data_IF_421122619067
#
_entry.id   IF_421122619067
#
_cell.length_a   1.000
_cell.length_b   1.000
_cell.length_c   1.000
_cell.angle_alpha   90.00
_cell.angle_beta   90.00
_cell.angle_gamma   90.00
#
_symmetry.space_group_name_H-M   'P 1'
#
loop_
_entity.id
_entity.type
_entity.pdbx_description
1 polymer ?
#
# COMPACT_ATOMS: atom_id res chain seq x y z
N UNK A 1 36.94 -11.08 38.37
CA UNK A 1 35.28 -10.86 37.64
C UNK A 1 35.80 -10.78 36.20
N UNK A 2 36.84 -11.25 35.43
CA UNK A 2 36.61 -11.48 33.61
C UNK A 2 35.73 -12.33 33.56
N UNK A 3 35.76 -13.74 33.83
CA UNK A 3 34.78 -14.90 33.90
C UNK A 3 33.05 -14.29 33.52
N UNK A 4 32.85 -13.65 34.71
CA UNK A 4 31.30 -13.04 35.08
C UNK A 4 31.33 -12.29 33.83
N UNK A 5 32.20 -11.48 33.44
CA UNK A 5 31.90 -10.86 32.31
C UNK A 5 31.78 -11.35 31.19
N UNK A 6 32.94 -11.92 30.86
CA UNK A 6 32.34 -13.17 29.39
C UNK A 6 31.26 -13.73 29.04
N UNK A 7 30.55 -14.45 30.17
CA UNK A 7 29.41 -14.75 30.22
C UNK A 7 28.68 -13.95 29.99
N UNK A 8 28.42 -13.33 31.00
CA UNK A 8 27.27 -11.98 30.37
C UNK A 8 27.78 -11.26 29.19
N UNK A 9 28.56 -11.17 28.13
CA UNK A 9 29.04 -10.69 27.10
C UNK A 9 28.55 -11.54 26.05
N UNK A 10 28.83 -12.80 26.02
CA UNK A 10 28.46 -14.24 25.55
C UNK A 10 26.57 -14.53 26.10
N UNK A 11 25.95 -14.19 26.69
CA UNK A 11 24.52 -14.22 26.79
C UNK A 11 23.76 -12.93 25.83
N UNK A 12 24.69 -11.78 26.04
CA UNK A 12 23.88 -10.61 25.28
C UNK A 12 24.00 -10.60 23.66
N UNK A 13 25.86 -11.72 23.00
CA UNK A 13 25.40 -11.65 22.36
C UNK A 13 24.47 -12.66 21.44
N UNK A 14 24.19 -13.96 22.41
CA UNK A 14 23.27 -14.73 21.88
C UNK A 14 21.85 -13.92 21.63
N UNK A 15 21.74 -13.40 22.83
CA UNK A 15 20.54 -12.54 22.45
C UNK A 15 19.72 -11.33 21.12
N UNK A 16 21.20 -10.66 21.14
CA UNK A 16 21.07 -10.08 19.71
C UNK A 16 21.20 -10.81 18.72
N UNK A 17 22.26 -12.00 18.59
CA UNK A 17 21.58 -12.94 17.19
C UNK A 17 20.27 -13.28 17.01
N UNK A 18 19.63 -13.49 18.01
CA UNK A 18 18.46 -14.28 18.28
C UNK A 18 17.48 -13.10 17.93
N UNK A 19 17.71 -12.33 18.17
CA UNK A 19 16.17 -10.83 18.11
C UNK A 19 16.02 -10.78 16.63
N UNK A 20 17.38 -10.82 15.78
CA UNK A 20 18.49 -9.92 14.90
C UNK A 20 16.86 -10.53 13.61
N UNK A 21 16.86 -12.11 13.68
CA UNK A 21 15.72 -13.19 12.64
C UNK A 21 14.92 -13.09 13.12
N UNK A 22 14.42 -12.79 14.78
CA UNK A 22 13.14 -12.83 15.05
C UNK A 22 12.10 -11.26 15.04
N UNK A 23 13.15 -10.09 14.68
CA UNK A 23 12.31 -9.08 14.10
C UNK A 23 12.17 -8.88 12.32
N UNK A 24 12.79 -9.53 11.84
CA UNK A 24 12.13 -9.37 10.28
C UNK A 24 11.23 -10.98 10.04
N UNK A 25 11.36 -11.94 10.77
CA UNK A 25 10.44 -13.06 10.09
C UNK A 25 9.39 -13.44 10.96
N UNK A 26 9.65 -12.82 12.31
CA UNK A 26 8.69 -12.93 13.39
C UNK A 26 7.38 -11.65 13.44
N UNK A 27 8.36 -10.14 14.32
CA UNK A 27 7.71 -9.56 14.60
C UNK A 27 7.15 -8.61 13.00
N UNK A 28 7.51 -8.00 12.07
CA UNK A 28 7.13 -7.81 11.11
C UNK A 28 6.42 -7.99 10.56
N UNK A 29 5.92 -9.42 10.23
CA UNK A 29 4.92 -9.64 9.56
C UNK A 29 3.24 -9.60 10.47
N UNK A 30 3.57 -9.53 11.64
CA UNK A 30 2.77 -9.06 12.67
C UNK A 30 2.37 -8.00 13.22
N UNK A 31 3.33 -6.67 13.17
CA UNK A 31 3.56 -5.77 13.38
C UNK A 31 2.90 -4.33 12.21
N UNK A 32 3.65 -5.07 10.91
CA UNK A 32 3.19 -4.01 9.94
C UNK A 32 2.35 -4.13 9.11
N UNK A 33 0.76 -3.75 9.83
CA UNK A 33 -0.48 -4.02 9.27
C UNK A 33 -1.10 -2.41 9.01
N UNK A 34 -2.16 -2.73 8.10
CA UNK A 34 -2.80 -1.21 8.07
C UNK A 34 -3.81 -1.74 9.21
N UNK A 35 -4.30 -0.16 9.47
CA UNK A 35 -5.17 -0.33 10.62
C UNK A 35 -6.38 -0.08 10.43
N UNK A 36 -7.20 -0.81 11.21
CA UNK A 36 -8.55 -0.91 10.80
C UNK A 36 -9.33 0.40 10.95
N UNK A 37 -9.25 1.60 11.32
CA UNK A 37 -9.59 2.65 11.90
C UNK A 37 -9.33 3.74 11.23
N UNK A 38 -8.48 3.42 9.69
CA UNK A 38 -7.96 4.71 8.77
C UNK A 38 -9.05 5.54 8.41
N UNK A 39 -8.77 6.64 8.19
CA UNK A 39 -9.64 7.72 7.13
C UNK A 39 -8.44 8.36 6.65
N UNK A 40 -9.30 8.11 5.41
CA UNK A 40 -7.55 8.60 4.18
C UNK A 40 -8.43 9.34 3.30
N UNK A 41 -8.18 10.51 2.82
CA UNK A 41 -9.13 10.99 1.85
C UNK A 41 -7.92 11.26 0.64
N UNK A 42 -8.15 11.89 -0.45
CA UNK A 42 -7.47 12.26 -1.53
C UNK A 42 -8.27 12.93 -2.64
N UNK A 43 -7.43 13.96 -3.21
CA UNK A 43 -8.43 15.08 -4.23
C UNK A 43 -7.34 14.88 -5.78
N UNK A 44 -8.14 14.32 -6.82
CA UNK A 44 -7.50 14.87 -7.67
C UNK A 44 -8.64 15.54 -8.28
N UNK A 45 -7.90 15.93 -9.87
CA UNK A 45 -8.14 17.39 -10.64
C UNK A 45 -7.40 17.14 -12.05
N UNK A 46 -8.60 16.87 -12.88
CA UNK A 46 -8.58 17.16 -14.04
C UNK A 46 -8.36 18.51 -14.93
N UNK A 47 -7.62 19.07 -15.38
CA UNK A 47 -7.49 20.38 -15.95
C UNK A 47 -8.18 20.31 -17.43
N UNK A 48 -8.73 21.58 -17.78
CA UNK A 48 -9.01 21.05 -19.56
C UNK A 48 -9.99 19.81 -19.57
N UNK A 49 -10.53 19.48 -19.30
CA UNK A 49 -11.07 18.09 -19.29
C UNK A 49 -12.15 18.22 -20.26
N UNK A 50 -13.05 17.90 -20.86
CA UNK A 50 -14.32 17.27 -21.53
C UNK A 50 -15.04 16.95 -20.81
N UNK A 51 -16.38 17.23 -20.45
CA UNK A 51 -17.64 17.03 -19.98
C UNK A 51 -18.86 16.99 -20.28
N UNK A 52 -19.48 15.96 -20.55
CA UNK A 52 -21.09 15.53 -21.20
C UNK A 52 -21.76 16.93 -20.48
N UNK A 53 -22.29 17.86 -20.86
CA UNK A 53 -23.28 18.79 -20.39
C UNK A 53 -24.90 17.60 -20.81
N UNK A 54 -25.46 17.52 -19.53
CA UNK A 54 -26.26 16.30 -19.96
C UNK A 54 -27.38 17.00 -20.35
N UNK A 55 -27.82 18.26 -20.31
CA UNK A 55 -29.23 18.96 -21.03
C UNK A 55 -29.20 19.26 -22.06
N UNK A 56 -28.05 19.04 -22.68
CA UNK A 56 -27.76 19.50 -23.87
C UNK A 56 -27.47 17.73 -25.18
N UNK A 57 -26.93 16.92 -24.09
CA UNK A 57 -25.85 15.73 -24.64
C UNK A 57 -24.85 16.07 -25.27
N UNK A 58 -24.85 16.83 -25.38
CA UNK A 58 -22.81 17.61 -25.51
C UNK A 58 -21.54 17.35 -24.60
N UNK A 59 -20.80 16.95 -25.63
CA UNK A 59 -19.37 16.99 -24.81
C UNK A 59 -18.91 18.70 -24.79
N UNK A 60 -18.92 19.32 -23.84
CA UNK A 60 -17.64 20.38 -23.60
C UNK A 60 -16.64 20.73 -22.79
N UNK A 61 -15.67 21.73 -23.30
CA UNK A 61 -14.63 21.49 -22.37
C UNK A 61 -14.87 22.45 -21.26
N UNK A 62 -14.34 21.99 -20.26
CA UNK A 62 -14.58 22.41 -18.71
C UNK A 62 -13.13 23.35 -18.41
N UNK A 63 -12.87 23.71 -17.49
CA UNK A 63 -11.97 24.32 -16.92
C UNK A 63 -11.08 23.19 -15.54
N UNK A 64 -12.16 22.62 -14.94
CA UNK A 64 -11.43 21.57 -14.01
C UNK A 64 -12.89 20.76 -14.03
N UNK A 65 -12.54 19.33 -13.80
CA UNK A 65 -12.91 18.42 -12.78
C UNK A 65 -12.39 18.04 -11.60
N UNK A 66 -12.97 18.11 -10.61
CA UNK A 66 -12.29 17.68 -8.96
C UNK A 66 -12.71 15.86 -8.83
N UNK A 67 -12.28 15.16 -8.65
CA UNK A 67 -12.47 13.69 -8.08
C UNK A 67 -11.98 13.75 -6.46
N UNK A 68 -12.79 13.44 -5.52
CA UNK A 68 -12.66 13.29 -3.95
C UNK A 68 -12.89 11.81 -3.74
N UNK A 69 -11.60 11.46 -3.65
CA UNK A 69 -11.55 10.36 -3.06
C UNK A 69 -11.37 9.91 -1.49
N UNK A 70 -12.27 9.15 -0.74
CA UNK A 70 -12.28 9.04 0.78
C UNK A 70 -12.56 7.54 1.13
N UNK A 71 -11.53 6.92 2.02
CA UNK A 71 -11.54 5.98 2.37
C UNK A 71 -11.63 5.75 3.52
N UNK A 72 -12.57 5.06 4.50
CA UNK A 72 -13.07 4.96 5.56
C UNK A 72 -12.71 3.68 6.39
N UNK A 73 -12.28 3.07 7.19
CA UNK A 73 -12.45 1.99 8.01
C UNK A 73 -13.49 1.40 8.38
N UNK A 74 -13.60 0.13 8.56
CA UNK A 74 -14.80 0.11 9.07
C UNK A 74 -14.81 -1.38 10.04
N UNK A 75 -14.32 -0.86 11.26
CA UNK A 75 -13.52 -1.29 12.62
C UNK A 75 -14.95 -2.77 12.63
N UNK A 76 -15.96 -2.67 12.88
CA UNK A 76 -16.63 -3.69 13.16
C UNK A 76 -16.93 -4.25 12.46
N UNK A 77 -17.05 -4.73 11.01
CA UNK A 77 -17.20 -5.44 10.12
C UNK A 77 -15.73 -6.13 10.01
N UNK A 78 -14.13 -5.40 10.27
CA UNK A 78 -13.20 -5.97 10.15
C UNK A 78 -13.01 -6.64 11.16
N UNK A 79 -13.64 -6.40 12.53
CA UNK A 79 -13.07 -7.72 13.46
C UNK A 79 -14.14 -8.84 13.31
N UNK A 80 -15.57 -8.36 13.04
CA UNK A 80 -16.07 -9.93 12.45
C UNK A 80 -15.58 -10.38 11.53
N UNK A 81 -15.73 -10.04 10.60
CA UNK A 81 -14.72 -11.03 9.12
C UNK A 81 -13.41 -11.82 10.01
N UNK A 82 -12.54 -10.94 9.91
CA UNK A 82 -11.29 -11.28 10.76
C UNK A 82 -11.37 -12.41 11.87
N UNK A 83 -12.05 -12.46 12.33
CA UNK A 83 -12.48 -13.31 13.16
C UNK A 83 -13.19 -15.30 12.45
N UNK A 84 -13.90 -14.79 11.36
CA UNK A 84 -14.10 -15.64 10.78
C UNK A 84 -13.00 -16.07 9.50
N UNK A 85 -12.25 -15.34 9.25
CA UNK A 85 -10.88 -15.09 8.36
C UNK A 85 -9.85 -15.64 8.96
N UNK A 86 -9.77 -15.72 10.44
CA UNK A 86 -8.48 -16.18 11.38
C UNK A 86 -7.79 -15.95 10.82
N UNK A 87 -7.42 -13.95 10.20
CA UNK A 87 -6.57 -13.28 10.18
C UNK A 87 -7.18 -11.87 10.27
N UNK A 88 -5.84 -10.99 10.32
CA UNK A 88 -6.35 -10.02 10.72
C UNK A 88 -6.38 -9.41 9.19
N UNK A 89 -7.97 -8.27 9.32
CA UNK A 89 -8.56 -7.98 8.13
C UNK A 89 -8.80 -6.37 8.36
N UNK A 90 -8.63 -6.24 6.70
CA UNK A 90 -9.22 -4.32 6.83
C UNK A 90 -10.29 -4.42 5.76
N UNK A 91 -11.45 -3.62 6.82
CA UNK A 91 -12.97 -2.93 5.65
C UNK A 91 -12.37 -1.90 5.12
N UNK A 92 -12.34 -1.26 4.09
CA UNK A 92 -12.72 0.06 3.67
C UNK A 92 -13.71 0.00 2.74
N UNK A 93 -14.69 1.10 3.74
CA UNK A 93 -15.67 2.23 2.79
C UNK A 93 -14.84 3.05 1.85
N UNK A 94 -14.70 3.11 0.44
CA UNK A 94 -14.17 3.93 -0.31
C UNK A 94 -16.01 4.58 -1.11
N UNK A 95 -15.04 5.66 -1.45
CA UNK A 95 -15.85 6.86 -1.79
C UNK A 95 -15.44 7.64 -3.36
N UNK A 96 -15.73 7.62 -4.27
CA UNK A 96 -14.89 8.41 -5.87
C UNK A 96 -16.47 9.53 -5.70
N UNK A 97 -16.11 10.30 -5.49
CA UNK A 97 -17.13 11.54 -5.78
C UNK A 97 -16.22 12.33 -6.76
N UNK A 98 -17.00 12.62 -7.81
CA UNK A 98 -16.64 13.57 -9.12
C UNK A 98 -17.51 14.76 -8.93
N UNK A 99 -17.14 16.02 -9.02
CA UNK A 99 -17.58 17.27 -9.42
C UNK A 99 -17.39 18.27 -10.65
N UNK A 100 -18.15 18.81 -11.14
CA UNK A 100 -18.02 19.47 -12.02
C UNK A 100 -17.59 20.61 -11.80
N UNK A 101 -17.03 22.01 -12.97
CA UNK A 101 -16.48 23.04 -12.52
C UNK A 101 -17.46 24.10 -12.07
N UNK A 102 -18.86 23.98 -11.53
CA UNK A 102 -19.85 24.36 -11.18
C UNK A 102 -20.31 23.85 -9.63
N UNK A 103 -19.35 23.04 -9.31
CA UNK A 103 -19.34 22.23 -7.96
C UNK A 103 -20.72 21.68 -7.72
N UNK A 104 -21.41 21.26 -8.54
CA UNK A 104 -22.13 20.21 -8.97
C UNK A 104 -21.35 18.25 -9.24
N UNK A 105 -22.65 17.65 -8.87
CA UNK A 105 -22.01 16.10 -8.92
C UNK A 105 -22.50 15.55 -10.14
N UNK A 106 -21.36 15.31 -10.55
CA UNK A 106 -20.82 14.30 -11.48
C UNK A 106 -21.52 13.00 -11.50
N UNK A 107 -20.41 12.37 -10.65
CA UNK A 107 -20.77 10.95 -10.36
C UNK A 107 -20.92 10.64 -8.90
N UNK A 108 -20.69 9.55 -8.40
CA UNK A 108 -20.86 8.88 -6.98
C UNK A 108 -20.90 7.80 -6.76
N UNK A 109 -19.65 6.99 -6.93
CA UNK A 109 -19.76 5.04 -6.50
C UNK A 109 -18.64 5.09 -5.60
N UNK A 110 -19.42 4.50 -4.64
CA UNK A 110 -18.96 3.79 -3.34
C UNK A 110 -18.74 2.58 -3.76
N UNK A 111 -18.27 2.12 -2.50
CA UNK A 111 -17.15 0.77 -2.96
C UNK A 111 -16.99 0.08 -1.54
N UNK A 112 -17.00 -0.93 -1.51
CA UNK A 112 -16.53 -1.88 -0.40
C UNK A 112 -15.25 -2.51 -0.71
N UNK A 113 -14.60 -2.72 -0.23
CA UNK A 113 -13.16 -3.95 -0.41
C UNK A 113 -12.62 -4.11 0.79
N UNK A 114 -12.10 -5.17 1.14
CA UNK A 114 -11.93 -6.42 1.80
C UNK A 114 -10.87 -6.85 1.63
N UNK A 115 -9.73 -6.90 2.07
CA UNK A 115 -8.52 -7.07 2.32
C UNK A 115 -7.77 -7.38 3.53
N UNK A 116 -6.44 -8.18 3.57
CA UNK A 116 -5.74 -8.51 4.80
C UNK A 116 -4.71 -7.70 4.84
N UNK A 117 -5.08 -7.55 6.20
CA UNK A 117 -4.14 -5.85 6.83
C UNK A 117 -2.64 -5.89 6.50
N UNK A 118 -1.82 -6.85 6.30
CA UNK A 118 -0.57 -7.45 5.68
C UNK A 118 -0.14 -7.57 4.07
N UNK A 119 -0.63 -8.32 3.66
CA UNK A 119 -0.58 -9.21 2.35
C UNK A 119 -0.83 -7.96 1.30
N UNK A 120 -2.33 -7.18 1.63
CA UNK A 120 -2.94 -6.81 0.83
C UNK A 120 -3.95 -7.35 -0.30
N UNK A 121 -3.89 -8.83 -0.24
CA UNK A 121 -4.65 -9.93 -1.11
C UNK A 121 -6.63 -9.47 -0.55
N UNK A 122 -7.00 -9.40 -1.09
CA UNK A 122 -8.59 -9.64 -1.19
C UNK A 122 -8.83 -11.15 -0.25
N UNK A 123 -9.86 -10.00 0.39
CA UNK A 123 -10.98 -11.54 1.65
C UNK A 123 -12.13 -10.80 1.26
N UNK A 124 -12.66 -12.79 0.16
CA UNK A 124 -13.54 -12.67 0.10
C UNK A 124 -15.00 -13.09 0.97
N UNK A 125 -15.48 -12.08 1.34
CA UNK A 125 -16.39 -11.91 2.79
C UNK A 125 -17.76 -11.01 2.08
N UNK A 126 -18.94 -11.30 2.98
CA UNK A 126 -20.33 -11.19 2.46
C UNK A 126 -19.88 -8.55 2.08
N UNK A 127 -20.82 -8.29 1.51
CA UNK A 127 -20.37 -7.14 1.39
C UNK A 127 -19.33 -6.44 1.09
N UNK A 128 -18.75 -7.26 0.03
CA UNK A 128 -17.90 -6.90 -1.09
C UNK A 128 -18.38 -6.63 -2.56
N UNK A 129 -18.48 -4.98 -2.63
CA UNK A 129 -19.22 -4.19 -3.40
C UNK A 129 -18.38 -2.99 -4.58
N UNK A 130 -19.06 -2.55 -5.57
CA UNK A 130 -18.74 -1.14 -6.30
C UNK A 130 -20.48 -1.21 -6.34
N UNK A 131 -20.60 -0.01 -6.28
CA UNK A 131 -21.91 0.69 -6.42
C UNK A 131 -23.24 -0.09 -6.11
N UNK A 132 -22.64 -0.83 -4.88
CA UNK A 132 -23.92 -1.68 -4.05
C UNK A 132 -24.18 -2.48 -5.26
N UNK A 133 -23.19 -2.91 -6.41
CA UNK A 133 -23.69 -4.26 -7.09
C UNK A 133 -22.14 -5.26 -5.89
N UNK A 134 -22.61 -6.11 -6.15
CA UNK A 134 -21.76 -7.46 -5.75
C UNK A 134 -20.99 -7.82 -6.37
N UNK A 135 -19.32 -7.74 -5.80
CA UNK A 135 -18.38 -8.12 -6.69
C UNK A 135 -17.27 -9.40 -5.83
N UNK A 136 -16.12 -9.88 -6.99
CA UNK A 136 -15.36 -10.80 -6.24
C UNK A 136 -14.15 -9.90 -6.94
N UNK A 137 -13.04 -9.74 -6.00
CA UNK A 137 -11.98 -8.81 -6.38
C UNK A 137 -10.85 -10.48 -6.73
N UNK A 138 -9.74 -9.72 -7.88
CA UNK A 138 -8.64 -10.41 -7.80
C UNK A 138 -7.62 -9.39 -8.24
N UNK A 139 -6.08 -9.88 -7.12
CA UNK A 139 -5.11 -8.90 -6.91
C UNK A 139 -5.88 -7.55 -6.00
N UNK A 140 -4.89 -6.42 -5.95
CA UNK A 140 -4.89 -5.39 -5.12
C UNK A 140 -5.93 -4.30 -5.92
N UNK A 141 -6.08 -3.21 -5.22
CA UNK A 141 -6.43 -1.93 -5.80
C UNK A 141 -6.12 -0.62 -5.03
N UNK A 142 -6.30 -0.48 -3.71
CA UNK A 142 -5.37 0.79 -3.47
C UNK A 142 -4.33 1.08 -2.91
N UNK A 143 -3.33 -0.45 -2.66
CA UNK A 143 -1.96 -0.54 -2.13
C UNK A 143 -1.83 -1.77 -2.32
N UNK A 144 -0.18 -1.45 -2.45
CA UNK A 144 0.80 -2.40 -2.83
C UNK A 144 1.25 -3.38 -1.76
N UNK A 145 1.76 -4.47 -1.60
CA UNK A 145 2.12 -5.49 -0.52
C UNK A 145 3.71 -4.51 0.38
N UNK A 146 4.04 -4.72 1.57
CA UNK A 146 4.49 -4.82 2.07
C UNK A 146 6.16 -5.17 1.51
N UNK A 147 7.17 -4.39 1.55
CA UNK A 147 8.23 -4.95 0.60
C UNK A 147 7.84 -5.23 -0.82
N UNK A 148 6.93 -4.24 -1.36
CA UNK A 148 6.82 -4.71 -2.61
C UNK A 148 8.03 -4.82 -4.08
N UNK A 149 7.81 -5.85 -4.74
CA UNK A 149 8.35 -6.58 -5.48
C UNK A 149 8.40 -5.85 -6.60
N UNK A 150 10.08 -6.06 -7.49
CA UNK A 150 9.97 -5.22 -9.20
C UNK A 150 9.30 -6.54 -9.91
N UNK A 151 7.77 -6.74 -9.96
CA UNK A 151 7.26 -7.47 -10.74
C UNK A 151 5.73 -7.09 -11.12
N UNK A 152 5.24 -7.60 -11.80
CA UNK A 152 3.63 -7.52 -12.17
C UNK A 152 2.68 -7.68 -11.09
N UNK A 153 1.44 -7.22 -11.30
CA UNK A 153 0.23 -7.43 -9.72
C UNK A 153 -0.81 -7.56 -10.63
N UNK A 154 -1.11 -8.42 -10.30
CA UNK A 154 -3.32 -8.67 -10.48
C UNK A 154 -3.76 -6.62 -9.84
N UNK A 155 -4.52 -6.17 -10.66
CA UNK A 155 -5.22 -4.98 -10.40
C UNK A 155 -7.02 -5.10 -10.20
N UNK A 156 -7.17 -4.80 -9.55
CA UNK A 156 -8.46 -5.05 -9.75
C UNK A 156 -9.25 -3.31 -10.30
N UNK A 157 -9.93 -2.90 -11.41
CA UNK A 157 -11.00 -1.55 -11.77
C UNK A 157 -12.27 -1.84 -11.32
N UNK A 158 -12.29 -1.16 -10.31
CA UNK A 158 -14.04 -0.74 -9.98
C UNK A 158 -14.84 -0.39 -11.31
N UNK A 159 -14.35 0.09 -12.07
CA UNK A 159 -15.49 0.68 -13.38
C UNK A 159 -15.74 -0.64 -14.64
N UNK A 160 -14.81 -1.25 -14.39
CA UNK A 160 -14.82 -2.46 -15.26
C UNK A 160 -15.35 -3.57 -14.89
N UNK A 161 -15.26 -3.53 -13.01
CA UNK A 161 -14.86 -4.66 -12.36
C UNK A 161 -14.53 -6.01 -12.75
N UNK A 162 -13.36 -5.58 -13.25
CA UNK A 162 -12.91 -6.59 -13.92
C UNK A 162 -11.10 -6.77 -13.15
N UNK A 163 -10.05 -7.67 -13.23
CA UNK A 163 -9.01 -7.69 -12.81
C UNK A 163 -8.14 -8.16 -13.95
N UNK A 164 -6.69 -7.18 -13.93
CA UNK A 164 -5.60 -7.07 -15.18
C UNK A 164 -4.69 -6.78 -14.25
N UNK A 165 -3.71 -7.35 -15.37
CA UNK A 165 -2.24 -6.69 -14.51
C UNK A 165 -1.83 -4.99 -14.72
N UNK A 166 -0.85 -5.28 -13.83
CA UNK A 166 -0.27 -3.72 -13.89
C UNK A 166 0.76 -4.35 -13.82
N UNK A 167 1.76 -3.28 -14.74
CA UNK A 167 2.92 -3.81 -15.32
C UNK A 167 3.69 -2.96 -14.34
N UNK A 168 5.00 -3.76 -13.40
CA UNK A 168 6.30 -2.82 -13.39
C UNK A 168 7.04 -2.21 -14.72
N UNK A 169 7.00 -0.78 -14.56
CA UNK A 169 8.07 -0.25 -15.80
C UNK A 169 9.69 -0.10 -15.44
N UNK A 170 9.65 -0.24 -14.12
CA UNK A 170 10.93 0.35 -13.44
C UNK A 170 11.27 1.17 -12.51
N UNK A 171 12.59 1.14 -11.72
CA UNK A 171 12.41 1.92 -10.96
C UNK A 171 13.04 4.06 -11.12
N UNK A 172 11.86 4.87 -10.54
CA UNK A 172 11.99 5.81 -10.50
C UNK A 172 12.67 7.00 -9.09
N UNK A 173 13.31 7.91 -9.48
CA UNK A 173 13.11 9.05 -8.26
C UNK A 173 11.30 9.89 -8.46
N UNK A 174 10.99 10.09 -7.22
CA UNK A 174 9.74 11.12 -7.41
C UNK A 174 10.19 11.43 -5.74
N UNK A 175 10.39 12.90 -6.12
CA UNK A 175 10.32 13.61 -4.42
C UNK A 175 11.53 13.24 -3.85
N UNK A 176 12.63 12.87 -3.97
CA UNK A 176 13.40 12.40 -3.23
C UNK A 176 13.27 10.73 -2.60
N UNK A 177 12.14 10.38 -3.00
CA UNK A 177 12.03 8.98 -3.04
C UNK A 177 12.26 7.79 -3.96
N UNK A 178 13.32 6.82 -3.49
CA UNK A 178 12.57 5.56 -4.84
C UNK A 178 11.55 5.17 -5.07
N UNK A 179 11.22 5.29 -6.18
CA UNK A 179 9.72 5.09 -6.33
C UNK A 179 9.73 3.65 -7.50
N UNK A 180 8.89 2.41 -7.21
CA UNK A 180 8.59 1.69 -8.13
C UNK A 180 7.60 2.71 -9.06
N UNK A 181 7.50 2.36 -10.27
CA UNK A 181 6.61 2.73 -11.33
C UNK A 181 5.61 1.75 -12.16
N UNK A 182 4.14 1.85 -11.67
CA UNK A 182 3.60 0.82 -12.35
C UNK A 182 2.30 1.40 -13.44
N UNK A 183 2.38 0.74 -14.37
CA UNK A 183 1.26 1.62 -15.62
C UNK A 183 0.54 0.37 -16.01
N UNK A 184 -1.20 0.47 -15.84
CA UNK A 184 -2.08 -0.21 -16.72
C UNK A 184 -2.89 0.33 -17.36
N UNK A 185 -2.85 -0.07 -18.89
CA UNK A 185 -3.86 0.38 -19.88
C UNK A 185 -5.78 -0.84 -19.45
N UNK A 186 -6.34 -0.61 -19.33
CA UNK A 186 -7.79 -0.70 -19.75
C UNK A 186 -8.57 0.11 -21.29
N UNK A 187 -8.50 -1.43 -22.35
CA UNK A 187 -8.53 -0.65 -23.35
C UNK A 187 -10.69 -0.50 -22.96
N UNK A 188 -10.98 -0.23 -24.28
CA UNK A 188 -12.38 0.23 -24.47
C UNK A 188 -13.03 -1.26 -24.06
N UNK A 189 -14.22 -1.05 -22.65
CA UNK A 189 -14.63 -1.58 -22.13
C UNK A 189 -15.83 -0.96 -21.96
N UNK A 190 -16.90 -1.70 -22.14
CA UNK A 190 -18.31 -1.19 -22.09
C UNK A 190 -18.39 -1.40 -20.16
N UNK A 191 -19.28 -0.94 -19.58
CA UNK A 191 -19.56 -0.37 -18.02
C UNK A 191 -20.46 -0.63 -17.78
N UNK A 192 -21.29 -0.96 -16.16
CA UNK A 192 -22.80 -0.47 -16.34
C UNK A 192 -22.67 1.37 -15.76
N UNK A 193 -23.65 1.80 -16.11
CA UNK A 193 -24.31 3.05 -15.84
C UNK A 193 -23.77 3.16 -13.85
N UNK A 194 -23.22 4.81 -13.76
CA UNK A 194 -23.47 4.38 -12.30
C UNK A 194 -24.68 4.11 -11.70
N UNK A 195 -25.23 4.18 -10.64
CA UNK A 195 -26.70 4.33 -10.09
C UNK A 195 -26.95 5.38 -9.55
N UNK A 196 -26.26 6.17 -8.97
CA UNK A 196 -26.33 7.74 -8.47
C UNK A 196 -25.97 8.21 -10.27
N UNK A 197 -27.20 8.80 -10.79
CA UNK A 197 -27.25 9.70 -12.14
C UNK A 197 -26.97 11.15 -11.80
N UNK A 198 -26.47 12.33 -12.35
CA UNK A 198 -26.24 13.71 -11.77
C UNK A 198 -27.83 14.58 -12.40
N UNK A 199 -28.41 13.70 -13.34
CA UNK A 199 -29.58 14.46 -13.43
C UNK A 199 -30.40 13.43 -12.92
N UNK A 200 -31.34 14.73 -11.93
CA UNK A 200 -32.55 14.23 -11.11
C UNK A 200 -33.48 13.66 -12.27
N UNK A 201 -34.40 12.31 -11.58
CA UNK A 201 -35.57 11.26 -12.10
C UNK A 201 -34.61 10.69 -13.41
N UNK A 202 -33.86 10.61 -13.78
CA UNK A 202 -32.51 9.65 -14.34
C UNK A 202 -31.89 8.70 -13.69
N UNK A 203 -32.65 7.28 -14.14
CA UNK A 203 -32.00 6.37 -13.88
C UNK A 203 -31.12 5.63 -14.42
N UNK A 204 -30.66 4.56 -14.54
CA UNK A 204 -29.96 3.62 -15.13
C UNK A 204 -30.55 2.74 -15.99
N UNK A 205 -31.34 2.40 -15.38
CA UNK A 205 -32.92 1.56 -15.92
C UNK A 205 -33.32 2.36 -17.24
N UNK A 206 -33.66 3.57 -16.89
CA UNK A 206 -34.07 4.62 -18.20
C UNK A 206 -33.48 5.09 -18.94
N UNK A 207 -32.11 4.81 -18.55
CA UNK A 207 -30.93 5.22 -19.94
C UNK A 207 -30.72 3.95 -20.59
N UNK A 208 -30.72 2.99 -20.27
CA UNK A 208 -30.78 1.57 -20.48
C UNK A 208 -31.88 1.39 -21.90
N UNK A 209 -32.63 1.51 -21.86
CA UNK A 209 -34.00 1.46 -21.85
C UNK A 209 -33.93 2.49 -23.63
N UNK A 210 -32.70 3.20 -23.29
CA UNK A 210 -32.95 3.99 -25.28
C UNK A 210 -31.85 3.18 -25.52
N UNK A 211 -31.01 2.16 -25.39
CA UNK A 211 -30.34 1.44 -25.82
C UNK A 211 -28.79 1.96 -25.68
N UNK A 212 -28.60 3.08 -24.77
CA UNK A 212 -27.44 3.49 -24.76
C UNK A 212 -26.76 3.02 -24.14
N UNK A 213 -25.34 3.16 -24.26
CA UNK A 213 -24.41 2.06 -23.46
C UNK A 213 -23.20 2.84 -23.22
N UNK A 214 -22.44 2.82 -21.88
CA UNK A 214 -21.58 3.22 -21.63
C UNK A 214 -20.33 2.78 -21.51
N UNK A 215 -19.03 3.43 -22.37
CA UNK A 215 -18.00 2.45 -22.87
C UNK A 215 -16.57 3.50 -21.76
N UNK A 216 -15.76 3.12 -21.06
CA UNK A 216 -14.93 3.32 -20.69
C UNK A 216 -13.26 2.93 -20.83
N UNK A 217 -12.09 3.51 -20.96
CA UNK A 217 -10.89 3.30 -20.73
C UNK A 217 -10.15 4.17 -20.43
N UNK A 218 -9.26 3.75 -19.63
CA UNK A 218 -8.01 4.23 -18.98
C UNK A 218 -6.46 3.83 -18.98
N UNK A 219 -5.67 5.08 -18.82
CA UNK A 219 -4.17 4.53 -18.69
C UNK A 219 -4.17 5.39 -17.33
N UNK A 220 -3.69 4.12 -16.31
CA UNK A 220 -3.38 4.48 -15.23
C UNK A 220 -2.14 4.14 -14.26
N UNK A 221 -1.43 5.06 -14.12
CA UNK A 221 -0.28 4.94 -13.15
C UNK A 221 0.07 5.87 -11.98
N UNK A 222 1.00 4.62 -11.45
CA UNK A 222 1.40 4.93 -9.94
C UNK A 222 2.97 4.75 -9.60
N UNK A 223 3.35 5.90 -8.58
CA UNK A 223 4.50 6.14 -8.06
C UNK A 223 4.03 4.91 -6.55
N UNK A 224 5.07 4.20 -6.54
CA UNK A 224 5.05 3.36 -5.15
C UNK A 224 6.44 3.26 -4.54
N UNK A 225 5.78 3.72 -3.42
CA UNK A 225 7.34 3.39 -2.59
C UNK A 225 7.55 2.05 -1.92
N UNK A 226 8.32 1.58 -2.73
CA UNK A 226 8.78 -0.24 -2.33
C UNK A 226 9.06 -0.75 -1.16
N UNK A 227 9.43 -0.17 -0.06
CA UNK A 227 9.39 -0.73 1.11
C UNK A 227 8.04 -0.05 2.07
N UNK A 228 7.39 0.60 2.15
CA UNK A 228 5.99 0.37 2.65
C UNK A 228 4.90 0.00 1.62
N UNK A 229 4.99 -0.48 0.59
CA UNK A 229 3.92 -0.30 -0.88
C UNK A 229 2.50 0.43 -0.96
N UNK A 230 3.22 1.99 -0.24
CA UNK A 230 2.16 3.00 -0.42
C UNK A 230 2.53 3.58 -1.84
N UNK A 231 1.18 3.84 -2.57
CA UNK A 231 1.66 4.87 -3.76
C UNK A 231 1.17 6.36 -3.07
N UNK A 232 2.65 6.91 -3.58
CA UNK A 232 2.90 8.43 -3.02
C UNK A 232 2.46 9.16 -4.28
N UNK A 233 1.70 8.69 -5.43
CA UNK A 233 1.42 9.50 -6.32
C UNK A 233 0.81 8.39 -7.32
N UNK A 234 -0.76 9.19 -8.11
CA UNK A 234 -1.54 8.36 -9.18
C UNK A 234 -1.58 8.95 -10.35
N UNK A 235 -1.81 9.11 -11.36
CA UNK A 235 -2.65 9.75 -12.03
C UNK A 235 -3.38 9.02 -13.22
N UNK A 236 -4.24 9.44 -13.79
CA UNK A 236 -4.83 8.43 -15.54
C UNK A 236 -5.18 9.45 -16.48
N UNK A 237 -5.04 8.95 -17.39
CA UNK A 237 -5.62 9.41 -18.86
C UNK A 237 -6.89 8.59 -19.01
N UNK A 238 -8.25 9.44 -18.26
CA UNK A 238 -9.30 8.37 -17.88
C UNK A 238 -10.25 9.07 -19.36
N UNK A 239 -11.27 8.35 -19.96
CA UNK A 239 -11.80 8.44 -21.11
C UNK A 239 -13.09 7.60 -20.94
N UNK A 240 -14.06 8.51 -20.91
CA UNK A 240 -15.71 7.92 -21.31
C UNK A 240 -16.51 8.55 -22.04
N UNK A 241 -17.26 7.06 -22.58
CA UNK A 241 -18.09 7.55 -23.90
C UNK A 241 -19.94 6.90 -23.79
N UNK A 242 -20.71 8.03 -23.97
CA UNK A 242 -21.91 7.33 -24.29
C UNK A 242 -21.80 6.63 -25.83
N UNK A 243 -22.42 5.41 -26.28
CA UNK A 243 -22.62 4.92 -27.50
C UNK A 243 -23.91 4.11 -28.01
N UNK A 244 -24.29 4.78 -28.66
CA UNK A 244 -25.60 3.76 -29.22
C UNK A 244 -26.70 4.43 -28.92
N UNK A 245 -27.84 4.15 -29.12
CA UNK A 245 -29.68 4.39 -28.68
C UNK A 245 -29.66 5.72 -29.13
N UNK A 246 -31.15 6.01 -29.13
CA UNK A 246 -31.55 6.88 -28.92
C UNK A 246 -31.51 8.16 -28.13
N UNK A 247 -31.16 8.23 -27.13
CA UNK A 247 -30.68 9.17 -26.40
C UNK A 247 -29.46 10.49 -27.22
N UNK A 248 -29.15 10.00 -27.89
CA UNK A 248 -27.64 10.74 -28.30
C UNK A 248 -28.32 11.31 -29.81
N UNK A 249 -29.68 11.67 -29.98
CA UNK A 249 -30.31 12.11 -31.22
C UNK A 249 -29.64 11.71 -32.34
N UNK A 250 -29.61 10.45 -32.71
CA UNK A 250 -28.99 9.69 -33.80
C UNK A 250 -27.45 10.11 -34.06
N UNK A 251 -26.75 10.27 -32.89
CA UNK A 251 -25.36 10.51 -33.31
C UNK A 251 -25.02 8.87 -32.47
N UNK A 252 -23.68 8.65 -33.43
CA UNK A 252 -23.32 7.01 -32.82
C UNK A 252 -22.76 7.17 -31.57
N UNK A 253 -22.16 8.43 -31.10
CA UNK A 253 -21.18 7.90 -29.76
C UNK A 253 -21.25 10.12 -29.25
N UNK A 254 -20.66 9.99 -27.61
CA UNK A 254 -20.80 11.42 -27.23
C UNK A 254 -19.84 10.80 -26.29
N UNK A 255 -18.59 11.44 -25.93
CA UNK A 255 -17.59 11.45 -24.90
C UNK A 255 -18.73 12.19 -23.91
N UNK A 256 -18.80 11.19 -22.63
CA UNK A 256 -19.13 11.51 -21.21
C UNK A 256 -18.20 12.40 -20.24
N UNK A 257 -17.07 11.94 -20.37
CA UNK A 257 -15.66 12.61 -19.76
C UNK A 257 -14.68 12.16 -20.66
N UNK A 258 -13.72 13.36 -20.50
CA UNK A 258 -12.10 12.84 -21.24
C UNK A 258 -11.25 14.06 -20.64
N UNK A 259 -10.60 13.61 -19.58
CA UNK A 259 -9.53 14.24 -18.85
C UNK A 259 -8.04 13.63 -18.82
N UNK A 260 -7.18 14.20 -18.08
CA UNK A 260 -5.48 14.18 -17.55
C UNK A 260 -5.89 14.09 -15.94
N UNK A 261 -6.31 13.02 -15.36
CA UNK A 261 -6.50 13.24 -13.85
C UNK A 261 -5.29 13.60 -13.04
N UNK A 262 -4.96 13.78 -11.98
CA UNK A 262 -3.75 13.95 -11.69
C UNK A 262 -4.08 14.28 -10.08
N UNK A 263 -3.52 13.14 -8.82
CA UNK A 263 -3.71 13.96 -7.58
C UNK A 263 -3.07 15.30 -7.50
N UNK A 264 -3.80 16.16 -6.59
CA UNK A 264 -3.34 17.57 -6.40
C UNK A 264 -2.35 17.63 -5.37
N UNK A 265 -1.47 18.89 -5.52
CA UNK A 265 -0.55 18.96 -5.00
C UNK A 265 0.36 18.67 -3.54
N UNK A 266 -1.21 19.23 -2.69
CA UNK A 266 -1.21 19.64 -1.56
C UNK A 266 -0.92 18.01 -1.09
N UNK A 267 -2.39 17.29 -1.65
CA UNK A 267 -1.79 15.85 -1.27
C UNK A 267 -1.08 14.73 -1.68
N UNK A 268 -0.23 15.39 -2.28
CA UNK A 268 1.31 14.67 -2.82
C UNK A 268 2.00 14.70 -1.75
N UNK A 269 2.14 16.28 -1.45
CA UNK A 269 2.91 16.58 -0.29
C UNK A 269 2.66 15.84 1.05
N UNK A 270 2.05 15.93 1.51
CA UNK A 270 1.31 15.35 2.77
C UNK A 270 1.52 13.69 2.73
N UNK A 271 0.82 12.97 1.62
CA UNK A 271 1.47 11.03 1.16
C UNK A 271 3.01 11.09 1.24
N UNK A 272 3.61 11.86 0.58
CA UNK A 272 5.12 11.90 0.56
C UNK A 272 5.82 11.74 2.07
N UNK A 273 5.28 12.83 2.93
CA UNK A 273 6.11 12.87 3.88
C UNK A 273 5.45 11.78 5.33
N UNK A 274 4.08 11.77 5.14
CA UNK A 274 3.47 10.14 5.47
C UNK A 274 4.34 8.98 5.27
N UNK A 275 4.75 8.77 4.12
CA UNK A 275 5.05 7.73 3.66
C UNK A 275 6.90 7.72 4.15
N UNK A 276 7.28 8.73 3.91
CA UNK A 276 9.08 8.89 4.80
C UNK A 276 8.75 8.27 5.81
N UNK A 277 7.51 8.43 6.70
CA UNK A 277 7.56 8.31 8.62
C UNK A 277 7.55 6.80 8.46
N UNK A 278 6.68 6.40 7.51
CA UNK A 278 6.28 5.27 7.81
C UNK A 278 7.30 3.70 7.00
N UNK A 279 8.24 4.41 5.84
CA UNK A 279 9.24 3.62 5.41
C UNK A 279 10.37 3.41 6.84
N UNK A 280 10.52 4.48 7.56
CA UNK A 280 11.54 4.38 8.15
C UNK A 280 11.27 3.07 9.35
N UNK A 281 9.91 3.25 9.75
CA UNK A 281 9.42 2.00 10.83
C UNK A 281 9.70 1.24 10.29
N UNK A 282 8.76 0.54 8.77
CA UNK A 282 9.27 -0.57 8.15
C UNK A 282 10.68 -0.87 8.40
N UNK A 283 11.31 -0.24 7.92
CA UNK A 283 12.89 -0.21 7.63
C UNK A 283 13.91 -1.15 8.96
N UNK A 284 13.23 0.02 10.26
CA UNK A 284 13.84 -0.78 11.61
C UNK A 284 13.35 -2.00 11.54
N UNK A 285 12.27 -2.62 11.43
CA UNK A 285 11.97 -4.06 11.88
C UNK A 285 12.58 -4.84 10.48
N UNK A 286 12.51 -4.31 9.57
CA UNK A 286 12.95 -5.02 8.48
C UNK A 286 14.63 -5.29 8.10
N UNK A 287 15.73 -4.02 8.29
CA UNK A 287 16.91 -4.31 7.80
C UNK A 287 17.82 -3.31 8.76
N UNK A 288 17.49 -2.35 9.33
CA UNK A 288 18.28 -1.73 10.40
C UNK A 288 18.37 -2.13 11.54
N UNK A 289 17.37 -2.66 12.34
CA UNK A 289 17.24 -3.26 14.19
C UNK A 289 18.25 -4.46 13.73
N UNK A 290 17.70 -5.29 12.66
CA UNK A 290 18.24 -7.00 12.44
C UNK A 290 20.00 -6.80 11.93
N UNK A 291 20.09 -5.82 11.25
CA UNK A 291 21.79 -5.61 10.97
C UNK A 291 22.38 -5.32 12.19
N UNK A 292 22.01 -4.10 12.79
CA UNK A 292 22.38 -3.66 13.77
C UNK A 292 22.98 -4.58 15.09
N UNK A 293 21.82 -5.70 15.41
CA UNK A 293 21.60 -6.16 16.41
C UNK A 293 22.76 -7.54 15.70
N UNK A 294 22.57 -7.81 14.56
CA UNK A 294 23.66 -8.68 14.27
C UNK A 294 24.94 -8.36 14.35
N UNK A 295 25.33 -7.22 14.11
CA UNK A 295 26.95 -6.61 13.95
C UNK A 295 26.97 -6.79 15.66
N UNK A 296 26.16 -6.25 16.11
CA UNK A 296 26.67 -5.86 17.75
C UNK A 296 26.74 -7.35 18.62
N UNK A 297 26.01 -8.35 18.14
CA UNK A 297 25.84 -10.03 18.20
C UNK A 297 27.38 -10.24 18.20
N UNK A 298 28.07 -10.33 17.06
CA UNK A 298 28.64 -10.98 16.84
C UNK A 298 31.06 -10.04 17.20
N UNK A 299 30.56 -8.17 17.57
CA UNK A 299 31.59 -7.58 18.21
C UNK A 299 31.36 -8.06 19.31
N UNK A 300 30.14 -8.35 20.29
CA UNK A 300 29.74 -8.71 21.48
C UNK A 300 30.44 -10.28 21.93
N UNK A 301 30.24 -11.47 20.89
CA UNK A 301 30.83 -12.68 20.89
C UNK A 301 32.66 -12.37 20.91
N UNK A 302 33.10 -11.45 19.81
CA UNK A 302 34.82 -11.66 19.38
C UNK A 302 34.91 -10.65 21.09
N UNK A 303 34.62 -10.31 21.63
CA UNK A 303 34.85 -10.05 23.03
C UNK A 303 34.95 -10.70 24.12
N UNK A 304 33.97 -11.39 24.07
CA UNK A 304 33.63 -12.63 25.32
C UNK A 304 35.03 -13.65 24.93
N UNK A 305 34.98 -13.85 23.21
CA UNK A 305 36.48 -14.78 23.65
C UNK A 305 37.60 -14.38 23.74
N UNK A 306 38.03 -12.89 23.65
CA UNK A 306 39.22 -12.14 23.67
C UNK A 306 39.16 -12.00 25.15
N UNK A 307 38.53 -12.13 25.94
CA UNK A 307 38.48 -11.78 27.56
C UNK A 307 38.32 -13.53 28.19
N UNK A 308 37.53 -14.29 27.45
CA UNK A 308 37.87 -15.60 28.15
C UNK A 308 39.21 -16.02 27.79
N UNK A 309 39.90 -15.57 26.68
CA UNK A 309 41.65 -15.79 25.87
C UNK A 309 42.75 -15.45 27.21
N UNK A 310 42.36 -14.49 27.62
CA UNK A 310 43.04 -13.21 27.66
C UNK A 310 42.92 -13.71 29.76
N UNK A 311 41.97 -14.30 30.24
CA UNK A 311 41.53 -15.18 31.26
C UNK A 311 42.58 -16.19 31.33
N UNK A 312 42.83 -17.19 30.34
CA UNK A 312 43.63 -18.45 30.23
C UNK A 312 44.87 -18.28 29.90
N UNK A 313 45.45 -17.62 30.14
CA UNK A 313 47.47 -17.11 30.10
C UNK A 313 47.61 -17.07 31.37
N UNK A 314 48.90 -18.12 31.32
CA UNK A 314 49.58 -18.72 32.41
C UNK A 314 50.27 -17.56 32.91
N UNK A 315 50.03 -16.53 34.13
CA UNK A 315 51.16 -16.08 34.75
C UNK A 315 51.56 -17.03 35.83
N UNK A 316 52.48 -17.92 35.48
CA UNK A 316 53.48 -18.18 36.72
C UNK A 316 54.25 -16.86 36.97
N UNK A 317 54.83 -17.09 38.18
CA UNK A 317 55.93 -18.11 39.01
C UNK A 317 55.63 -19.32 39.37
N UNK A 318 56.73 -20.15 39.30
CA UNK A 318 56.77 -21.67 39.70
C UNK A 318 56.91 -21.26 41.50
N UNK A 319 56.02 -22.09 42.19
CA UNK A 319 56.45 -21.73 43.80
C UNK A 319 57.63 -22.31 44.02
N UNK A 320 59.03 -21.22 44.64
CA UNK A 320 59.71 -21.70 45.08
C UNK A 320 59.79 -23.37 45.65
N UNK A 321 60.20 -24.12 45.51
CA UNK A 321 60.24 -25.40 46.70
C UNK A 321 61.66 -24.53 47.87
N UNK A 322 61.00 -25.37 49.12
CA UNK A 322 61.80 -24.99 50.32
C UNK A 322 63.19 -25.93 50.30
N UNK A 323 64.53 -24.94 50.21
CA UNK A 323 65.63 -25.04 50.52
C UNK A 323 65.45 -26.11 51.58
N UNK A 324 65.74 -27.74 51.65
CA UNK A 324 65.85 -28.68 52.39
C UNK A 324 66.97 -28.21 53.61
N UNK A 325 66.69 -27.75 54.28
CA UNK A 325 68.11 -27.93 55.44
C UNK A 325 68.92 -28.73 55.87
N UNK A 326 70.26 -28.62 55.67
CA UNK A 326 70.97 -29.62 55.22
C UNK A 326 71.35 -29.64 57.27
N UNK A 327 71.74 -30.64 57.86
CA UNK A 327 71.88 -31.23 59.10
C UNK A 327 73.40 -30.40 59.59
N UNK A 328 73.30 -29.53 60.68
CA UNK A 328 74.82 -28.87 61.45
C UNK A 328 75.40 -30.19 61.69
N UNK A 329 77.14 -29.84 61.23
CA UNK A 329 77.88 -29.97 62.26
C UNK A 329 78.38 -29.60 62.91
N UNK A 330 78.97 -30.46 64.31
CA UNK A 330 79.76 -30.07 65.43
C UNK A 330 80.24 -29.03 65.83
#
# INVERSE_FOLDING_TARGET
MRRKASLVLLACAVFCAALSPLLRWYAFPRLARIPANQYQDMVLEARGATLLDYGTMRAKKVSKVTIVQTLKGDVEAAKKIGKTAGRPVVVWDSLSYVQGPDGKMVSKVPERYIFDAHSQDPVHATGEMVDGDPVTRDGIEFKWPFLTQKRDYEYFDAQTRTTSPIHYEGTRTFRSLPVYYFEQTIPWTRVPMPKTMPVQGITPETVAKTGTTRWYTTVRRFWVEPVTGAPVYGEELHKEELRGGTLLGGRAKVTAFAGHVKMREDYIAHTVALVKQNRTLVLVLTSYAPWSLLGLGVLLLALSLVLEARARSPRGPAPRQPEESAPVSV
#
